data_IF_873895591009
#
_entry.id   IF_873895591009
#
_cell.length_a   1.000
_cell.length_b   1.000
_cell.length_c   1.000
_cell.angle_alpha   90.00
_cell.angle_beta   90.00
_cell.angle_gamma   90.00
#
_symmetry.space_group_name_H-M   'P 1'
#
loop_
_entity.id
_entity.type
_entity.pdbx_description
1 polymer ?
#
# COMPACT_ATOMS: atom_id res chain seq x y z
N UNK A 1 -30.36 44.03 -16.61
CA UNK A 1 -29.02 43.19 -17.05
C UNK A 1 -27.98 43.67 -15.59
N UNK A 2 -27.79 42.50 -15.05
CA UNK A 2 -27.17 41.54 -15.17
C UNK A 2 -27.90 40.01 -14.52
N UNK A 3 -27.73 39.19 -14.96
CA UNK A 3 -28.26 37.93 -14.67
C UNK A 3 -27.20 36.85 -13.12
N UNK A 4 -27.86 37.15 -12.18
CA UNK A 4 -26.61 36.16 -10.96
C UNK A 4 -27.58 34.72 -11.78
N UNK A 5 -27.15 33.75 -12.21
CA UNK A 5 -27.75 32.73 -12.71
C UNK A 5 -27.29 31.89 -11.12
N UNK A 6 -28.59 30.96 -10.35
CA UNK A 6 -28.17 29.83 -9.56
C UNK A 6 -27.79 28.50 -10.47
N UNK A 7 -26.23 28.70 -10.25
CA UNK A 7 -26.14 26.91 -11.14
C UNK A 7 -25.94 26.48 -9.52
N UNK A 8 -27.05 25.48 -9.81
CA UNK A 8 -27.94 24.50 -8.96
C UNK A 8 -26.82 22.81 -9.44
N UNK A 9 -25.70 23.15 -9.24
CA UNK A 9 -24.97 21.72 -9.47
C UNK A 9 -25.64 21.09 -8.56
N UNK A 10 -26.32 19.88 -9.17
CA UNK A 10 -26.66 18.97 -8.26
C UNK A 10 -25.71 17.79 -7.64
N UNK A 11 -25.77 17.69 -6.33
CA UNK A 11 -24.95 16.96 -5.46
C UNK A 11 -25.72 15.33 -5.66
N UNK A 12 -25.42 15.02 -6.76
CA UNK A 12 -25.54 13.45 -6.34
C UNK A 12 -25.32 12.95 -5.49
N UNK A 13 -25.65 12.22 -4.16
CA UNK A 13 -25.97 11.30 -3.37
C UNK A 13 -24.49 10.08 -3.48
N UNK A 14 -23.84 10.36 -3.18
CA UNK A 14 -22.30 9.55 -2.96
C UNK A 14 -23.49 8.03 -3.43
N UNK A 15 -23.65 7.13 -4.27
CA UNK A 15 -23.63 6.11 -4.85
C UNK A 15 -23.18 5.35 -3.50
N UNK A 16 -23.87 4.07 -2.49
CA UNK A 16 -23.60 3.51 -1.53
C UNK A 16 -23.55 2.07 -2.05
N UNK A 17 -22.50 2.17 -3.70
CA UNK A 17 -21.90 1.35 -4.06
C UNK A 17 -21.61 0.05 -3.31
N UNK A 18 -22.74 -1.13 -2.79
CA UNK A 18 -21.88 -2.03 -1.93
C UNK A 18 -20.43 -2.02 -1.85
N UNK A 19 -19.95 -2.06 -0.79
CA UNK A 19 -18.92 -2.38 0.02
C UNK A 19 -17.96 -4.01 -0.38
N UNK A 20 -19.12 -4.80 -1.45
CA UNK A 20 -19.12 -6.02 -1.54
C UNK A 20 -16.91 -6.24 -2.34
N UNK A 21 -16.97 -5.20 -3.51
CA UNK A 21 -15.62 -5.25 -3.96
C UNK A 21 -14.31 -4.89 -3.21
N UNK A 22 -14.85 -4.46 -2.22
CA UNK A 22 -13.45 -3.81 -1.13
C UNK A 22 -12.90 -5.42 -0.39
N UNK A 23 -13.94 -6.56 -0.46
CA UNK A 23 -13.56 -7.87 0.18
C UNK A 23 -12.47 -8.43 -0.76
N UNK A 24 -13.23 -8.82 -1.84
CA UNK A 24 -12.05 -9.49 -3.19
C UNK A 24 -11.07 -9.02 -3.32
N UNK A 25 -10.58 -7.84 -2.79
CA UNK A 25 -9.21 -6.98 -3.00
C UNK A 25 -8.21 -6.99 -1.59
N UNK A 26 -9.18 -7.06 -0.99
CA UNK A 26 -8.00 -7.62 0.12
C UNK A 26 -7.65 -9.20 -0.03
N UNK A 27 -8.07 -10.01 -0.88
CA UNK A 27 -7.43 -11.53 -1.33
C UNK A 27 -6.04 -11.07 -1.53
N UNK A 28 -6.00 -10.15 -2.84
CA UNK A 28 -4.71 -10.43 -3.04
C UNK A 28 -3.62 -9.87 -1.86
N UNK A 29 -4.12 -9.09 -1.22
CA UNK A 29 -3.09 -8.54 -0.20
C UNK A 29 -3.04 -9.00 0.76
N UNK A 30 -3.43 -10.24 0.97
CA UNK A 30 -3.26 -11.39 2.15
C UNK A 30 -2.69 -12.06 2.27
N UNK A 31 -1.40 -12.20 0.80
CA UNK A 31 -0.16 -12.52 1.23
C UNK A 31 0.76 -11.77 2.15
N UNK A 32 0.87 -10.27 1.81
CA UNK A 32 1.94 -9.17 2.52
C UNK A 32 1.17 -9.57 3.84
N UNK A 33 -0.13 -9.54 4.32
CA UNK A 33 -0.87 -9.38 4.98
C UNK A 33 -0.03 -10.40 5.90
N UNK A 34 -0.10 -11.69 5.57
CA UNK A 34 0.32 -12.57 6.46
C UNK A 34 1.31 -12.78 7.07
N UNK A 35 2.69 -12.65 5.58
CA UNK A 35 3.95 -12.28 5.95
C UNK A 35 4.58 -11.75 7.41
N UNK A 36 3.25 -10.07 7.37
CA UNK A 36 3.22 -9.27 8.41
C UNK A 36 3.35 -9.89 9.36
N UNK A 37 2.22 -10.71 9.67
CA UNK A 37 1.24 -10.81 10.79
C UNK A 37 2.80 -11.84 11.77
N UNK A 38 2.69 -12.95 10.53
CA UNK A 38 4.00 -13.66 10.68
C UNK A 38 5.14 -13.16 11.70
N UNK A 39 5.71 -12.40 10.75
CA UNK A 39 6.56 -11.60 11.36
C UNK A 39 6.90 -10.50 12.62
N UNK A 40 5.74 -10.40 12.65
CA UNK A 40 5.16 -9.49 14.20
C UNK A 40 4.78 -10.32 15.67
N UNK A 41 4.44 -11.17 15.31
CA UNK A 41 4.70 -12.87 16.25
C UNK A 41 6.02 -12.86 16.68
N UNK A 42 7.00 -12.56 15.84
CA UNK A 42 8.35 -12.69 15.87
C UNK A 42 8.68 -11.46 17.08
N UNK A 43 8.02 -10.18 17.06
CA UNK A 43 8.29 -9.51 17.44
C UNK A 43 7.94 -9.07 18.50
N UNK A 44 6.91 -9.83 19.26
CA UNK A 44 6.06 -9.50 20.31
C UNK A 44 7.17 -9.36 21.52
N UNK A 45 7.75 -8.29 21.56
CA UNK A 45 7.81 -8.67 23.14
C UNK A 45 8.57 -6.92 23.21
N UNK A 46 8.06 -6.23 23.56
CA UNK A 46 8.09 -4.44 23.58
C UNK A 46 7.28 -3.81 24.45
N UNK A 47 6.43 -3.53 25.26
CA UNK A 47 6.01 -2.39 25.99
C UNK A 47 6.01 -0.96 25.34
N UNK A 48 4.69 -0.47 25.24
CA UNK A 48 4.56 0.82 25.27
C UNK A 48 5.61 2.02 25.51
N UNK A 49 5.31 3.04 24.24
CA UNK A 49 6.01 4.51 25.10
C UNK A 49 6.95 4.58 25.69
N UNK A 50 8.40 4.93 24.90
CA UNK A 50 8.99 5.52 24.58
C UNK A 50 9.59 5.99 23.57
N UNK A 51 9.97 7.43 23.17
CA UNK A 51 10.41 7.90 22.03
C UNK A 51 12.22 7.21 21.35
N UNK A 52 12.13 5.84 21.49
CA UNK A 52 12.88 5.26 20.21
C UNK A 52 12.02 5.46 19.00
N UNK A 53 12.45 6.26 18.06
CA UNK A 53 12.02 6.77 16.82
C UNK A 53 11.11 5.24 16.23
N UNK A 54 9.59 5.73 15.83
CA UNK A 54 8.69 5.00 15.86
C UNK A 54 9.05 5.52 13.76
N UNK A 55 8.85 4.01 13.12
CA UNK A 55 9.05 3.84 12.08
C UNK A 55 7.93 3.17 11.71
N UNK A 56 7.87 3.09 10.25
CA UNK A 56 6.92 2.52 9.18
C UNK A 56 6.59 0.94 9.06
N UNK A 57 6.41 0.31 9.44
CA UNK A 57 6.48 -1.22 9.28
C UNK A 57 6.98 -1.48 7.98
N UNK A 58 6.47 -0.82 6.98
CA UNK A 58 5.94 -1.49 5.49
C UNK A 58 7.48 -0.16 4.71
N UNK A 59 7.71 0.78 4.94
CA UNK A 59 8.49 1.62 4.13
C UNK A 59 9.52 2.10 5.40
N UNK A 60 9.95 2.05 6.04
CA UNK A 60 10.84 2.39 7.45
C UNK A 60 10.89 3.72 7.15
N UNK A 61 9.88 4.46 7.37
CA UNK A 61 10.18 5.80 7.32
C UNK A 61 9.59 6.26 8.66
N UNK A 62 10.70 7.27 9.20
CA UNK A 62 10.52 7.63 10.59
C UNK A 62 10.11 8.79 11.26
N UNK A 63 9.98 9.76 10.03
CA UNK A 63 9.00 10.63 9.61
C UNK A 63 7.83 10.57 9.11
N UNK A 64 6.47 11.38 9.80
CA UNK A 64 5.26 11.18 9.20
C UNK A 64 4.43 12.26 9.78
N UNK A 65 3.62 12.93 8.79
CA UNK A 65 2.62 13.64 9.73
C UNK A 65 1.97 13.10 10.68
N UNK A 66 1.29 11.79 9.80
CA UNK A 66 0.27 11.37 10.88
C UNK A 66 0.64 9.79 10.44
N UNK A 67 0.51 9.04 11.96
CA UNK A 67 0.23 7.88 12.42
C UNK A 67 -0.82 6.97 12.03
N UNK A 68 -1.20 5.34 10.77
CA UNK A 68 -1.97 5.27 10.88
C UNK A 68 -1.76 3.80 11.08
N UNK A 69 -2.88 2.71 11.66
CA UNK A 69 -3.66 1.39 11.90
C UNK A 69 -2.88 0.63 10.71
N UNK A 70 -2.12 -0.14 10.92
CA UNK A 70 -1.39 -1.13 9.79
C UNK A 70 -1.68 -2.65 10.50
N UNK A 71 -1.63 -3.75 9.72
CA UNK A 71 -1.90 -5.13 10.17
C UNK A 71 -1.35 -5.97 11.31
N UNK A 72 -0.22 -5.13 11.77
CA UNK A 72 0.47 -5.00 13.22
C UNK A 72 -0.31 -4.20 14.13
N UNK A 73 -1.52 -3.77 14.42
CA UNK A 73 -1.99 -2.89 15.14
C UNK A 73 -1.98 -1.52 15.05
N UNK A 74 -1.95 -0.69 16.27
CA UNK A 74 -2.05 0.64 15.96
C UNK A 74 -1.07 1.50 15.64
N UNK A 75 -1.27 2.77 15.26
CA UNK A 75 0.07 3.31 14.31
C UNK A 75 1.65 2.74 13.79
N UNK A 76 0.98 1.68 13.19
CA UNK A 76 2.31 0.51 12.74
C UNK A 76 3.02 1.30 11.52
N UNK A 77 1.88 2.35 10.90
CA UNK A 77 2.04 2.57 9.40
C UNK A 77 2.21 3.85 9.18
N UNK A 78 3.19 4.84 8.29
CA UNK A 78 3.12 5.93 8.17
C UNK A 78 1.75 6.64 6.98
N UNK A 79 1.24 7.98 7.00
CA UNK A 79 0.50 8.30 6.26
C UNK A 79 0.02 7.79 4.83
N UNK A 80 0.94 7.94 3.82
CA UNK A 80 0.84 7.31 2.73
C UNK A 80 0.70 5.84 2.60
N UNK A 81 1.44 5.01 3.81
CA UNK A 81 1.27 3.29 4.02
C UNK A 81 0.29 3.11 3.95
N UNK A 82 -0.36 3.42 5.36
CA UNK A 82 -1.73 3.59 5.62
C UNK A 82 -2.88 3.84 5.08
N UNK A 83 -3.29 4.84 4.50
CA UNK A 83 -4.15 5.17 3.33
C UNK A 83 -4.20 4.34 1.92
N UNK A 84 -3.02 3.41 1.75
CA UNK A 84 -2.82 2.22 0.46
C UNK A 84 -3.45 1.31 1.31
N UNK A 85 -3.01 0.78 2.60
CA UNK A 85 -3.49 -0.05 3.58
C UNK A 85 -5.30 -0.28 3.50
N UNK A 86 -5.75 1.13 3.89
CA UNK A 86 -7.39 0.81 4.79
C UNK A 86 -8.05 1.00 3.12
N UNK A 87 -7.61 1.09 1.44
CA UNK A 87 -7.59 0.75 0.63
C UNK A 87 -7.61 -0.54 -0.10
N UNK A 88 -7.06 -1.43 0.62
CA UNK A 88 -6.43 -2.93 -0.53
C UNK A 88 -5.47 -2.37 -1.54
N UNK A 89 -4.63 -1.60 -1.74
CA UNK A 89 -3.75 -1.13 -2.63
C UNK A 89 -2.33 -0.84 -2.02
N UNK A 90 -2.05 -1.29 -0.65
CA UNK A 90 -0.65 -1.33 -0.36
C UNK A 90 -0.07 -2.58 -0.86
N UNK A 91 1.03 -2.63 -1.59
CA UNK A 91 1.73 -3.78 -2.51
C UNK A 91 2.97 -3.52 -2.25
N UNK A 92 3.76 -4.76 -2.35
CA UNK A 92 5.11 -4.89 -1.90
C UNK A 92 6.09 -3.99 -3.18
N UNK A 93 5.65 -3.82 -4.15
CA UNK A 93 6.41 -2.71 -4.75
C UNK A 93 5.79 -1.55 -4.43
N UNK A 94 5.05 -1.12 -3.81
CA UNK A 94 5.14 0.23 -4.09
C UNK A 94 5.91 0.81 -2.61
N UNK A 95 6.88 1.78 -2.79
CA UNK A 95 7.59 2.61 -1.39
C UNK A 95 8.15 3.81 -1.95
N UNK A 96 7.23 4.74 -0.85
CA UNK A 96 7.52 6.71 -0.87
C UNK A 96 8.93 6.22 -1.33
N UNK A 97 9.46 7.36 -2.14
CA UNK A 97 10.85 7.85 -2.45
C UNK A 97 11.79 8.09 -1.05
N UNK A 98 10.95 8.66 -0.18
CA UNK A 98 11.53 8.64 1.35
C UNK A 98 12.03 8.13 2.14
N UNK A 99 11.62 6.54 1.50
CA UNK A 99 12.04 5.49 2.42
C UNK A 99 13.29 4.87 2.49
N UNK A 100 13.95 5.06 3.57
CA UNK A 100 15.42 4.10 3.33
C UNK A 100 15.72 3.01 2.62
N UNK A 101 14.49 2.43 2.29
CA UNK A 101 15.13 1.26 1.80
C UNK A 101 14.80 1.06 0.60
N UNK A 102 14.26 2.32 -0.09
CA UNK A 102 13.85 2.46 -1.51
C UNK A 102 14.73 1.86 -2.91
N UNK A 103 14.37 0.91 -3.54
CA UNK A 103 15.05 0.69 -5.02
C UNK A 103 14.11 0.99 -5.92
N UNK A 104 15.00 1.29 -7.09
CA UNK A 104 13.89 2.34 -8.54
C UNK A 104 13.60 0.38 -9.08
N UNK A 105 14.76 -0.22 -9.03
CA UNK A 105 14.94 -2.10 -9.06
C UNK A 105 13.24 -2.58 -8.72
N UNK A 106 12.88 -2.30 -7.72
CA UNK A 106 12.07 -3.05 -6.87
C UNK A 106 10.58 -2.44 -6.81
N UNK A 107 10.95 -1.10 -6.33
CA UNK A 107 9.97 -0.34 -6.38
C UNK A 107 9.48 1.35 -6.87
N UNK A 108 8.46 1.48 -6.79
CA UNK A 108 8.30 2.91 -7.28
C UNK A 108 7.05 3.11 -6.50
N UNK A 109 7.34 4.69 -6.29
CA UNK A 109 6.47 5.65 -5.74
C UNK A 109 4.56 5.97 -6.66
N UNK A 110 5.10 5.90 -8.20
CA UNK A 110 3.51 5.50 -8.60
C UNK A 110 2.90 4.54 -9.27
N UNK A 111 1.72 4.77 -9.00
CA UNK A 111 0.62 3.27 -9.39
C UNK A 111 0.55 3.08 -10.65
N UNK A 112 0.90 3.83 -11.41
CA UNK A 112 1.04 3.10 -13.12
C UNK A 112 1.98 2.30 -12.95
N UNK A 113 3.12 2.99 -12.87
CA UNK A 113 4.57 1.95 -12.64
C UNK A 113 4.59 1.12 -11.99
N UNK A 114 4.19 0.82 -10.79
CA UNK A 114 3.14 -0.62 -10.21
C UNK A 114 3.23 -1.45 -10.81
N UNK A 115 1.79 -0.98 -11.31
CA UNK A 115 1.00 -1.54 -12.71
C UNK A 115 1.79 -2.67 -13.89
N UNK A 116 2.35 -1.49 -14.17
CA UNK A 116 3.48 -2.28 -15.26
C UNK A 116 4.72 -3.07 -14.94
N UNK A 117 5.01 -3.01 -13.55
CA UNK A 117 6.19 -3.39 -13.21
C UNK A 117 5.61 -4.88 -12.95
N UNK A 118 4.15 -5.19 -12.55
CA UNK A 118 3.53 -6.32 -12.39
C UNK A 118 2.61 -7.08 -13.65
N UNK A 119 2.67 -6.19 -14.90
CA UNK A 119 2.76 -6.64 -16.28
C UNK A 119 3.62 -7.39 -16.85
N UNK A 120 4.94 -6.78 -16.10
CA UNK A 120 6.24 -7.46 -17.02
C UNK A 120 6.81 -8.98 -16.14
N UNK A 121 6.72 -8.42 -15.04
CA UNK A 121 6.69 -9.67 -13.67
C UNK A 121 5.47 -10.74 -14.36
N UNK A 122 4.73 -10.66 -14.98
CA UNK A 122 3.94 -11.69 -15.05
C UNK A 122 4.08 -12.51 -16.67
N UNK A 123 4.85 -11.91 -17.65
CA UNK A 123 5.72 -12.20 -19.16
C UNK A 123 7.10 -12.96 -18.66
N UNK A 124 7.50 -11.96 -17.42
CA UNK A 124 9.41 -12.40 -17.12
C UNK A 124 9.06 -13.82 -16.36
N UNK A 125 7.54 -14.08 -15.82
CA UNK A 125 7.56 -15.50 -15.13
C UNK A 125 7.44 -16.51 -16.22
N UNK A 126 7.36 -16.08 -17.66
CA UNK A 126 7.99 -17.31 -18.87
C UNK A 126 8.96 -17.10 -19.11
N UNK A 127 10.07 -17.30 -18.40
CA UNK A 127 11.27 -17.98 -19.23
C UNK A 127 11.49 -19.59 -19.40
N UNK A 128 11.28 -19.54 -20.90
CA UNK A 128 11.65 -20.86 -21.12
C UNK A 128 12.63 -21.18 -20.69
N UNK A 129 12.66 -22.53 -19.61
CA UNK A 129 14.10 -23.40 -19.59
C UNK A 129 14.52 -23.56 -20.79
N UNK A 130 16.16 -23.66 -20.64
CA UNK A 130 16.35 -24.77 -21.11
C UNK A 130 16.62 -24.91 -23.06
N UNK A 131 17.77 -24.39 -23.61
CA UNK A 131 18.08 -24.31 -24.73
C UNK A 131 19.67 -24.99 -24.45
N UNK A 132 20.34 -25.86 -23.63
CA UNK A 132 21.54 -26.05 -23.45
C UNK A 132 21.59 -27.30 -24.12
N UNK A 133 21.70 -27.30 -25.85
CA UNK A 133 22.39 -28.76 -26.17
C UNK A 133 23.30 -28.06 -27.22
N UNK A 134 24.46 -28.16 -27.09
CA UNK A 134 25.41 -28.08 -27.77
C UNK A 134 25.71 -29.69 -28.16
#
# INVERSE_FOLDING_TARGET
MYCCGNLKVPVKARSKRLRKCRDLRNQENSWWVYENVKNANATVKGTGSRTIGRKCQHCGAEKTPQWRAGPLGPKTLCNACGVRFKSGRLVPEYRPASSPTFSNELHSNSHRKILEMRKQKGLTAMKPMDMEKG
#
